data_IF_992281643877
#
_entry.id   IF_992281643877
#
_cell.length_a   1.000
_cell.length_b   1.000
_cell.length_c   1.000
_cell.angle_alpha   90.00
_cell.angle_beta   90.00
_cell.angle_gamma   90.00
#
_symmetry.space_group_name_H-M   'P 1'
#
loop_
_entity.id
_entity.type
_entity.pdbx_description
1 polymer ?
#
# COMPACT_ATOMS: atom_id res chain seq x y z
N UNK A 1 -40.96 48.28 -7.21
CA UNK A 1 -40.34 48.30 -8.15
C UNK A 1 -39.05 48.02 -7.26
N UNK A 2 -38.48 46.90 -6.81
CA UNK A 2 -37.09 46.61 -6.21
C UNK A 2 -36.16 46.80 -7.09
N UNK A 3 -35.77 47.87 -7.24
CA UNK A 3 -34.60 48.15 -8.07
C UNK A 3 -33.04 47.44 -6.73
N UNK A 4 -32.89 46.64 -6.65
CA UNK A 4 -31.89 46.02 -6.07
C UNK A 4 -30.55 45.49 -6.71
N UNK A 5 -29.43 46.90 -7.53
CA UNK A 5 -28.32 46.62 -7.66
C UNK A 5 -27.63 45.66 -6.48
N UNK A 6 -27.73 44.37 -7.13
CA UNK A 6 -26.75 43.19 -6.90
C UNK A 6 -25.04 43.55 -6.68
N UNK A 7 -24.62 44.28 -6.03
CA UNK A 7 -23.35 44.64 -5.49
C UNK A 7 -22.53 42.81 -6.00
N UNK A 8 -21.66 42.74 -7.24
CA UNK A 8 -20.84 41.64 -7.36
C UNK A 8 -20.23 40.66 -6.55
N UNK A 9 -19.40 41.99 -5.92
CA UNK A 9 -18.83 41.46 -4.80
C UNK A 9 -19.65 40.71 -3.32
N UNK A 10 -20.92 40.89 -3.41
CA UNK A 10 -21.73 40.42 -2.34
C UNK A 10 -22.53 39.04 -2.56
N UNK A 11 -22.23 38.88 -3.73
CA UNK A 11 -22.60 37.65 -4.89
C UNK A 11 -21.39 36.53 -4.38
N UNK A 12 -20.12 37.00 -4.48
CA UNK A 12 -18.85 36.25 -4.55
C UNK A 12 -18.70 35.87 -3.21
N UNK A 13 -18.69 37.10 -2.06
CA UNK A 13 -18.51 36.49 -0.85
C UNK A 13 -19.76 35.70 -0.28
N UNK A 14 -21.06 35.95 -0.47
CA UNK A 14 -22.18 34.52 -0.04
C UNK A 14 -21.74 33.20 -0.43
N UNK A 15 -20.76 33.30 -1.79
CA UNK A 15 -21.01 31.81 -2.38
C UNK A 15 -19.60 31.04 -2.13
N UNK A 16 -18.68 31.95 -1.43
CA UNK A 16 -17.31 31.15 -0.32
C UNK A 16 -18.16 31.09 1.27
N UNK A 17 -19.03 31.81 1.20
CA UNK A 17 -19.36 31.60 2.79
C UNK A 17 -20.67 30.14 2.62
N UNK A 18 -21.26 30.15 1.57
CA UNK A 18 -22.25 28.93 1.25
C UNK A 18 -20.76 28.22 0.72
N UNK A 19 -20.23 27.69 0.35
CA UNK A 19 -18.90 26.86 0.23
C UNK A 19 -18.23 26.23 1.24
N UNK A 20 -17.87 27.34 2.35
CA UNK A 20 -17.54 26.61 3.44
C UNK A 20 -18.38 26.44 4.44
N UNK A 21 -19.63 26.34 4.59
CA UNK A 21 -21.08 26.10 5.25
C UNK A 21 -21.21 24.59 4.99
N UNK A 22 -21.00 24.22 3.40
CA UNK A 22 -21.69 22.70 3.11
C UNK A 22 -19.99 21.86 3.30
N UNK A 23 -18.87 22.15 2.47
CA UNK A 23 -17.60 21.84 2.99
C UNK A 23 -16.63 22.94 3.72
N UNK A 24 -16.80 21.70 5.28
CA UNK A 24 -16.31 22.48 6.49
C UNK A 24 -15.08 21.57 5.73
N UNK A 25 -14.05 22.93 5.78
CA UNK A 25 -12.53 22.15 5.50
C UNK A 25 -12.29 20.98 7.05
N UNK A 26 -12.63 20.03 7.35
CA UNK A 26 -12.13 19.13 8.01
C UNK A 26 -10.38 19.33 7.89
N UNK A 27 -9.95 20.03 8.82
CA UNK A 27 -8.65 19.95 9.67
C UNK A 27 -8.75 18.90 10.37
N UNK A 28 -8.47 17.68 9.66
CA UNK A 28 -8.23 16.64 10.85
C UNK A 28 -6.91 16.07 11.23
N UNK A 29 -7.42 16.92 12.50
CA UNK A 29 -6.69 16.33 13.41
C UNK A 29 -6.58 14.50 13.26
N UNK A 30 -6.19 13.76 13.31
CA UNK A 30 -6.71 12.53 12.82
C UNK A 30 -5.23 12.12 14.93
N UNK A 31 -6.62 11.82 15.64
CA UNK A 31 -6.25 11.27 16.81
C UNK A 31 -5.75 9.84 16.64
N UNK A 32 -4.52 9.56 16.44
CA UNK A 32 -4.04 7.87 16.63
C UNK A 32 -4.59 6.86 17.05
N UNK A 33 -5.79 6.38 16.94
CA UNK A 33 -6.54 5.44 17.84
C UNK A 33 -5.31 4.16 17.91
N UNK A 34 -4.78 3.72 18.71
CA UNK A 34 -4.33 2.25 19.12
C UNK A 34 -5.38 1.56 18.44
N UNK A 35 -5.45 1.42 17.42
CA UNK A 35 -6.19 0.17 16.71
C UNK A 35 -5.02 -0.68 16.25
N UNK A 36 -4.87 -1.95 16.65
CA UNK A 36 -3.88 -2.87 15.77
C UNK A 36 -3.90 -2.69 14.44
N UNK A 37 -2.82 -2.68 13.67
CA UNK A 37 -2.45 -1.92 12.55
C UNK A 37 -2.96 -3.35 11.91
N UNK A 38 -3.23 -3.09 10.43
CA UNK A 38 -3.64 -4.13 9.69
C UNK A 38 -2.59 -4.84 8.93
N UNK A 39 -1.53 -4.42 9.09
CA UNK A 39 -0.27 -4.57 8.79
C UNK A 39 0.79 -3.42 8.41
N UNK A 40 1.91 -3.89 8.42
CA UNK A 40 3.29 -2.56 8.29
C UNK A 40 3.75 -2.68 6.91
N UNK A 41 3.33 -1.80 6.17
CA UNK A 41 3.63 -1.42 4.76
C UNK A 41 4.94 -0.86 4.56
N UNK A 42 6.17 -1.15 3.87
CA UNK A 42 6.95 -0.45 3.59
C UNK A 42 7.06 0.28 2.18
N UNK A 43 6.56 1.47 1.74
CA UNK A 43 6.50 1.83 0.26
C UNK A 43 7.52 2.65 -0.03
N UNK A 44 7.90 3.15 -1.54
CA UNK A 44 9.17 3.79 -1.79
C UNK A 44 8.84 4.06 -3.76
N UNK A 45 9.48 4.78 -3.95
CA UNK A 45 9.79 4.80 -5.78
C UNK A 45 11.60 4.16 -5.51
N UNK A 46 11.68 3.58 -6.88
CA UNK A 46 12.59 3.06 -6.69
C UNK A 46 13.60 3.93 -6.99
N UNK A 47 15.41 3.99 -6.91
CA UNK A 47 16.35 4.50 -7.71
C UNK A 47 16.30 5.10 -8.65
N UNK A 48 16.87 6.21 -8.81
CA UNK A 48 16.54 6.48 -9.82
C UNK A 48 15.07 7.28 -10.65
N UNK A 49 14.21 7.08 -9.91
CA UNK A 49 12.63 7.47 -10.22
C UNK A 49 12.12 8.25 -9.07
N UNK A 50 11.92 9.69 -9.82
CA UNK A 50 11.21 10.78 -8.85
C UNK A 50 9.86 10.77 -8.94
N UNK A 51 8.91 9.69 -9.63
CA UNK A 51 7.39 9.75 -10.09
C UNK A 51 6.70 8.83 -8.78
N UNK A 52 6.36 9.83 -8.19
CA UNK A 52 5.50 9.59 -7.07
C UNK A 52 3.93 9.79 -6.92
N UNK A 53 3.82 10.23 -7.77
CA UNK A 53 1.88 10.47 -7.67
C UNK A 53 1.32 9.48 -7.69
N UNK A 54 1.65 8.09 -7.95
CA UNK A 54 1.27 6.74 -8.11
C UNK A 54 1.58 5.86 -6.69
N UNK A 55 2.57 6.37 -6.26
CA UNK A 55 3.09 5.75 -4.94
C UNK A 55 2.10 6.57 -3.91
N UNK A 56 1.92 7.81 -4.04
CA UNK A 56 1.22 8.48 -2.47
C UNK A 56 0.23 8.25 -2.99
N UNK A 57 -1.04 8.19 -3.77
CA UNK A 57 -2.26 7.40 -3.84
C UNK A 57 -2.59 6.06 -3.27
N UNK A 58 -1.54 5.56 -3.33
CA UNK A 58 -1.59 4.13 -2.72
C UNK A 58 -1.56 4.14 -1.53
N UNK A 59 -0.11 5.22 -1.16
CA UNK A 59 0.30 4.94 0.03
C UNK A 59 -0.86 5.30 0.91
N UNK A 60 -1.92 6.90 0.50
CA UNK A 60 -2.97 7.16 1.27
C UNK A 60 -3.96 5.87 1.45
N UNK A 61 -4.46 5.50 0.25
CA UNK A 61 -5.41 4.39 0.29
C UNK A 61 -5.01 3.20 1.23
N UNK A 62 -3.94 2.51 1.21
CA UNK A 62 -3.54 1.59 2.26
C UNK A 62 -3.64 2.87 4.12
N UNK A 63 -3.07 3.44 4.21
CA UNK A 63 -3.75 4.66 5.12
C UNK A 63 -4.77 4.36 5.46
N UNK A 64 -5.80 5.04 5.15
CA UNK A 64 -6.86 5.06 5.44
C UNK A 64 -7.80 3.92 5.02
N UNK A 65 -7.00 2.45 5.00
CA UNK A 65 -7.75 1.60 5.28
C UNK A 65 -7.31 0.66 6.43
N UNK A 66 -6.10 1.46 7.23
CA UNK A 66 -5.83 1.21 8.44
C UNK A 66 -4.14 0.35 8.65
N UNK A 67 -3.95 0.60 7.28
CA UNK A 67 -2.20 0.18 7.52
C UNK A 67 -1.48 0.85 8.50
N UNK A 68 -0.11 0.55 8.46
CA UNK A 68 1.06 1.28 8.77
C UNK A 68 1.78 1.64 7.92
N UNK A 69 1.65 2.44 7.04
CA UNK A 69 2.59 2.69 6.12
C UNK A 69 3.92 3.50 6.66
N UNK A 70 4.64 3.22 5.90
CA UNK A 70 6.21 3.66 6.27
C UNK A 70 6.95 3.67 5.08
N UNK A 71 6.81 5.59 4.47
CA UNK A 71 7.04 5.77 2.98
C UNK A 71 8.27 6.27 3.29
N UNK A 72 9.29 5.68 2.19
CA UNK A 72 10.78 6.08 2.22
C UNK A 72 11.00 6.99 0.95
N UNK A 73 10.03 7.18 0.81
CA UNK A 73 10.14 8.81 -0.66
C UNK A 73 10.84 8.22 -1.27
N UNK A 74 11.62 9.08 -2.24
CA UNK A 74 11.72 8.50 -3.65
C UNK A 74 13.12 8.38 -3.72
N UNK A 75 12.96 7.75 -5.13
CA UNK A 75 14.76 7.71 -5.39
C UNK A 75 15.24 6.42 -4.72
N UNK A 76 14.71 5.45 -3.61
CA UNK A 76 15.06 4.81 -2.93
C UNK A 76 16.14 3.32 -3.16
N UNK A 77 17.27 3.18 -2.45
CA UNK A 77 18.35 2.03 -2.92
C UNK A 77 17.44 0.42 -2.73
N UNK A 78 18.20 -0.40 -3.26
CA UNK A 78 17.50 -1.81 -3.07
C UNK A 78 17.48 -2.07 -1.37
N UNK A 79 19.22 -2.05 -1.42
CA UNK A 79 19.30 -1.88 0.01
C UNK A 79 18.42 -1.46 1.30
N UNK A 80 18.68 -0.07 1.07
CA UNK A 80 17.28 0.76 1.69
C UNK A 80 15.74 -0.24 1.94
N UNK A 81 15.52 -0.78 1.03
CA UNK A 81 14.16 -1.33 1.13
C UNK A 81 13.90 -2.21 2.36
N UNK A 82 15.29 -3.37 1.75
CA UNK A 82 15.54 -4.37 2.76
C UNK A 82 15.48 -4.38 3.99
N UNK A 83 16.28 -3.45 4.20
CA UNK A 83 16.95 -2.86 5.26
C UNK A 83 15.93 -2.60 6.08
N UNK A 84 15.24 -1.68 5.85
CA UNK A 84 13.68 -1.28 6.42
C UNK A 84 12.28 -1.70 6.54
N UNK A 85 12.37 -2.68 5.48
CA UNK A 85 11.64 -4.26 5.88
C UNK A 85 12.14 -4.74 7.07
N UNK A 86 13.22 -5.22 7.07
CA UNK A 86 13.75 -6.03 8.03
C UNK A 86 13.61 -5.46 9.34
N UNK A 87 13.95 -4.42 9.54
CA UNK A 87 14.23 -3.37 10.71
C UNK A 87 12.87 -3.15 11.26
N UNK A 88 11.61 -2.83 10.72
CA UNK A 88 10.37 -2.63 11.13
C UNK A 88 9.49 -3.68 10.94
N UNK A 89 10.04 -4.98 10.36
CA UNK A 89 9.30 -6.62 10.36
C UNK A 89 8.20 -6.11 9.76
N UNK A 90 8.11 -5.61 8.70
CA UNK A 90 7.05 -5.08 7.34
C UNK A 90 6.70 -6.61 6.82
N UNK A 91 5.27 -6.30 6.53
CA UNK A 91 4.20 -7.60 6.25
C UNK A 91 4.55 -7.54 5.10
N UNK A 92 4.35 -5.61 4.53
CA UNK A 92 4.33 -5.72 2.45
C UNK A 92 5.71 -4.77 2.59
N UNK A 93 6.03 -4.85 1.18
CA UNK A 93 7.26 -3.88 0.31
C UNK A 93 6.63 -3.92 -0.71
N UNK A 94 6.40 -2.76 -0.79
CA UNK A 94 5.81 -2.08 -2.37
C UNK A 94 6.75 -1.28 -2.92
N UNK A 95 7.15 -1.21 -4.29
CA UNK A 95 8.74 -0.75 -4.94
C UNK A 95 7.63 0.03 -6.30
N UNK A 96 7.62 1.34 -6.65
CA UNK A 96 6.82 1.76 -7.55
C UNK A 96 8.14 2.23 -8.80
N UNK A 97 8.15 2.16 -10.43
CA UNK A 97 9.10 2.39 -11.23
C UNK A 97 8.17 3.05 -12.37
N UNK A 98 8.20 4.14 -12.59
CA UNK A 98 7.74 4.84 -13.93
C UNK A 98 8.49 5.13 -15.52
N UNK A 99 9.71 5.02 -15.09
CA UNK A 99 10.25 4.41 -16.36
C UNK A 99 11.07 2.88 -16.31
N UNK A 100 11.24 2.69 -18.19
CA UNK A 100 11.70 1.68 -18.39
C UNK A 100 13.06 1.35 -17.88
N UNK A 101 14.04 2.09 -17.87
CA UNK A 101 15.18 2.16 -16.73
C UNK A 101 15.14 1.69 -15.88
N UNK A 102 14.11 2.35 -15.03
CA UNK A 102 14.21 2.28 -13.47
C UNK A 102 13.43 0.75 -12.79
N UNK A 103 12.62 0.19 -14.06
CA UNK A 103 12.34 -0.84 -13.25
C UNK A 103 12.53 -2.15 -13.04
N UNK A 104 14.39 -2.30 -13.46
CA UNK A 104 15.51 -2.60 -12.96
C UNK A 104 15.86 -3.02 -11.61
N UNK A 105 15.52 -1.97 -11.40
CA UNK A 105 15.76 -1.88 -9.71
C UNK A 105 14.76 -2.59 -8.63
N UNK A 106 13.47 -3.15 -9.16
CA UNK A 106 12.93 -4.05 -8.49
C UNK A 106 13.09 -5.30 -8.42
N UNK A 107 13.81 -5.67 -9.18
CA UNK A 107 15.01 -6.72 -9.58
C UNK A 107 15.72 -7.05 -8.51
N UNK A 108 16.57 -5.38 -8.34
CA UNK A 108 17.39 -5.64 -7.47
C UNK A 108 16.66 -5.79 -5.57
N UNK A 109 15.40 -5.18 -5.23
CA UNK A 109 14.88 -5.29 -4.39
C UNK A 109 14.43 -6.90 -3.60
N UNK A 110 14.22 -7.25 -4.96
CA UNK A 110 14.07 -8.75 -4.43
C UNK A 110 15.32 -9.84 -4.13
N UNK A 111 16.21 -9.66 -4.68
CA UNK A 111 17.46 -10.24 -4.73
C UNK A 111 17.51 -9.27 -3.45
N UNK A 112 17.75 -8.42 -2.87
CA UNK A 112 17.87 -7.69 -1.46
C UNK A 112 17.44 -8.64 -0.09
N UNK A 113 16.05 -8.38 -0.50
CA UNK A 113 14.94 -9.41 0.27
C UNK A 113 15.35 -10.48 0.60
N UNK A 114 15.76 -11.32 -0.74
CA UNK A 114 16.48 -12.82 -0.48
C UNK A 114 17.64 -12.80 0.40
N UNK A 115 18.96 -11.73 -0.09
CA UNK A 115 20.03 -11.90 0.67
C UNK A 115 19.45 -11.91 1.80
N UNK A 116 18.74 -10.93 2.54
CA UNK A 116 18.61 -10.67 3.42
C UNK A 116 17.86 -11.93 4.21
N UNK A 117 17.29 -12.88 4.08
CA UNK A 117 16.93 -14.00 4.33
C UNK A 117 15.44 -13.83 4.67
N UNK A 118 14.94 -12.48 4.46
CA UNK A 118 13.27 -12.30 4.51
C UNK A 118 11.98 -12.40 3.44
N UNK A 119 12.65 -12.74 1.94
CA UNK A 119 11.59 -12.45 0.87
C UNK A 119 10.44 -13.10 1.16
N UNK A 120 10.60 -14.95 1.99
CA UNK A 120 9.45 -15.34 1.94
C UNK A 120 8.40 -15.06 3.73
N UNK A 121 9.06 -14.12 4.24
CA UNK A 121 8.32 -13.51 4.82
C UNK A 121 7.55 -12.37 4.71
N UNK A 122 7.79 -11.85 3.89
CA UNK A 122 7.32 -10.63 3.54
C UNK A 122 6.64 -10.87 2.09
N UNK A 123 5.55 -9.84 1.85
CA UNK A 123 4.67 -9.76 0.67
C UNK A 123 5.00 -8.73 0.13
N UNK A 124 5.59 -9.08 -0.94
CA UNK A 124 5.86 -8.09 -2.11
C UNK A 124 5.26 -7.44 -3.07
N UNK A 125 5.27 -5.77 -3.58
CA UNK A 125 4.51 -5.81 -4.52
C UNK A 125 4.87 -4.67 -5.80
N UNK A 126 4.75 -4.70 -6.66
CA UNK A 126 5.14 -3.73 -7.94
C UNK A 126 4.22 -3.00 -8.32
N UNK A 127 4.16 -2.20 -8.93
CA UNK A 127 3.73 -0.49 -9.40
C UNK A 127 4.27 0.24 -9.67
N UNK A 128 3.15 1.33 -10.95
CA UNK A 128 3.86 2.14 -11.81
C UNK A 128 3.60 2.59 -12.83
N UNK A 129 3.67 3.25 -13.56
CA UNK A 129 2.40 3.97 -15.13
C UNK A 129 3.34 2.99 -15.87
N UNK A 130 4.43 2.04 -16.12
CA UNK A 130 4.76 1.06 -16.63
C UNK A 130 4.70 -0.32 -16.42
N UNK A 131 4.48 -0.73 -15.61
CA UNK A 131 4.79 -2.04 -14.74
C UNK A 131 3.61 -2.68 -14.62
N UNK A 132 3.45 -3.68 -15.45
CA UNK A 132 2.49 -4.71 -15.71
C UNK A 132 2.45 -6.10 -14.67
N UNK A 133 1.15 -6.32 -14.83
CA UNK A 133 0.97 -8.36 -14.51
C UNK A 133 2.27 -8.95 -14.79
N UNK A 134 2.75 -8.85 -16.21
CA UNK A 134 3.66 -9.67 -16.94
C UNK A 134 4.64 -9.23 -16.22
N UNK A 135 5.15 -8.04 -15.85
CA UNK A 135 6.53 -7.49 -14.90
C UNK A 135 6.62 -8.35 -13.93
N UNK A 136 5.75 -8.34 -12.93
CA UNK A 136 5.08 -8.96 -11.35
C UNK A 136 5.59 -10.48 -11.47
N UNK A 137 5.00 -10.97 -12.60
CA UNK A 137 5.61 -12.50 -12.71
C UNK A 137 6.66 -13.08 -13.04
N UNK A 138 7.31 -12.27 -14.28
CA UNK A 138 8.69 -12.13 -14.71
C UNK A 138 9.21 -12.26 -13.12
N UNK A 139 9.35 -11.11 -12.32
CA UNK A 139 10.62 -11.07 -11.49
C UNK A 139 10.11 -12.00 -10.06
N UNK A 140 8.83 -12.63 -9.92
CA UNK A 140 8.40 -13.27 -9.09
C UNK A 140 8.29 -12.53 -7.69
N UNK A 141 7.25 -11.27 -8.21
CA UNK A 141 6.56 -10.46 -7.02
C UNK A 141 5.26 -11.03 -6.89
N UNK A 142 4.52 -10.82 -5.47
CA UNK A 142 3.22 -11.42 -5.22
C UNK A 142 2.33 -10.20 -5.46
N UNK A 143 2.47 -9.28 -5.53
CA UNK A 143 1.47 -8.51 -6.13
C UNK A 143 2.13 -7.58 -6.60
N UNK A 144 1.06 -7.16 -8.19
CA UNK A 144 1.06 -6.02 -9.13
C UNK A 144 0.10 -4.99 -8.79
N UNK A 145 0.83 -3.98 -8.68
CA UNK A 145 -0.20 -3.11 -7.82
C UNK A 145 -0.95 -2.22 -9.61
N UNK A 146 -2.18 -2.21 -10.35
CA UNK A 146 -2.51 -1.56 -10.86
C UNK A 146 -2.81 -0.02 -10.37
N UNK A 147 -3.73 0.20 -8.78
CA UNK A 147 -4.21 1.62 -8.41
C UNK A 147 -4.26 1.42 -7.22
N UNK A 148 -4.88 2.24 -6.19
CA UNK A 148 -5.16 1.86 -4.77
C UNK A 148 -6.11 1.53 -4.14
N UNK A 149 -7.40 1.32 -5.08
CA UNK A 149 -7.94 0.30 -5.00
C UNK A 149 -8.10 -1.32 -4.42
N UNK A 150 -6.90 -1.30 -5.93
CA UNK A 150 -6.62 -2.81 -6.11
C UNK A 150 -5.83 -3.20 -5.53
N UNK A 151 -4.62 -2.37 -4.82
CA UNK A 151 -3.79 -2.82 -4.48
C UNK A 151 -4.43 -3.04 -2.43
N UNK A 152 -5.21 -1.98 -1.86
CA UNK A 152 -5.82 -2.60 -0.52
C UNK A 152 -6.79 -3.90 -0.96
N UNK A 153 -7.38 -3.66 -1.60
CA UNK A 153 -7.90 -5.46 -1.44
C UNK A 153 -6.94 -6.78 -2.07
N UNK A 154 -5.89 -6.54 -2.83
CA UNK A 154 -5.00 -7.75 -2.54
C UNK A 154 -4.02 -7.76 -1.24
N UNK A 155 -3.81 -7.03 -1.15
CA UNK A 155 -3.02 -6.17 0.47
C UNK A 155 -3.91 -7.75 2.13
N UNK A 156 -5.47 -6.91 1.90
CA UNK A 156 -6.18 -7.86 2.79
C UNK A 156 -6.16 -9.50 2.80
N UNK A 157 -6.48 -9.66 1.50
CA UNK A 157 -6.61 -11.10 0.95
C UNK A 157 -5.32 -11.50 1.42
N UNK A 158 -4.23 -10.83 1.04
CA UNK A 158 -3.03 -11.88 1.10
C UNK A 158 -2.22 -11.88 3.02
N UNK A 159 -2.97 -11.15 3.39
CA UNK A 159 -3.17 -11.62 4.88
C UNK A 159 -4.33 -12.41 5.66
N UNK A 160 -5.20 -12.49 5.18
CA UNK A 160 -5.98 -13.52 4.95
C UNK A 160 -5.73 -14.67 4.89
N UNK A 161 -4.87 -15.34 4.06
CA UNK A 161 -4.28 -16.17 3.36
C UNK A 161 -3.08 -16.74 4.24
N UNK A 162 -2.32 -16.01 4.49
CA UNK A 162 -1.60 -15.98 5.84
C UNK A 162 -1.70 -16.83 6.74
N UNK A 163 -2.67 -15.76 7.36
CA UNK A 163 -3.30 -16.50 8.83
C UNK A 163 -3.87 -17.82 8.50
N UNK A 164 -5.04 -17.80 7.37
CA UNK A 164 -5.37 -18.87 7.45
C UNK A 164 -4.20 -20.34 6.84
N UNK A 165 -2.95 -20.33 6.38
CA UNK A 165 -1.93 -20.90 6.14
C UNK A 165 -1.02 -21.19 7.52
N UNK A 166 -1.31 -20.46 8.27
CA UNK A 166 -0.73 -20.53 9.99
C UNK A 166 -1.80 -21.54 10.58
N UNK A 167 -3.10 -20.78 10.42
CA UNK A 167 -4.53 -22.04 10.98
C UNK A 167 -4.42 -23.36 10.67
N UNK A 168 -3.76 -23.67 9.82
CA UNK A 168 -3.57 -24.95 8.97
C UNK A 168 -2.39 -25.95 9.83
N UNK A 169 -1.32 -25.08 9.52
CA UNK A 169 -0.03 -25.54 10.26
C UNK A 169 0.32 -25.86 11.91
N UNK A 170 -0.92 -25.22 12.49
CA UNK A 170 -1.00 -25.59 13.93
C UNK A 170 -2.35 -26.60 14.36
N UNK A 171 -2.77 -26.90 13.18
CA UNK A 171 -4.02 -28.33 13.35
C UNK A 171 -3.26 -29.54 13.28
N UNK A 172 -2.54 -30.29 14.47
CA UNK A 172 -2.05 -31.45 13.56
C UNK A 172 -3.26 -32.61 12.90
N UNK A 173 -2.78 -32.95 12.09
CA UNK A 173 -2.74 -33.96 11.34
C UNK A 173 -3.40 -35.58 11.96
N UNK A 174 -4.58 -35.20 12.97
CA UNK A 174 -4.52 -36.34 13.59
C UNK A 174 -6.26 -36.80 12.97
N UNK A 175 -6.72 -37.53 12.21
CA UNK A 175 -7.95 -38.22 12.20
C UNK A 175 -7.75 -39.22 10.80
N UNK A 176 -7.02 -40.15 10.91
CA UNK A 176 -7.15 -41.64 10.41
C UNK A 176 -7.60 -42.73 11.23
N UNK A 177 -7.86 -42.58 12.30
CA UNK A 177 -8.40 -43.55 13.29
C UNK A 177 -9.42 -44.35 12.31
N UNK A 178 -8.75 -45.90 11.70
CA UNK A 178 -9.56 -46.91 11.16
C UNK A 178 -10.71 -47.68 12.66
N UNK A 179 -11.80 -46.74 12.10
CA UNK A 179 -13.29 -48.06 12.82
C UNK A 179 -13.41 -48.69 11.49
N UNK A 180 -13.26 -49.82 11.98
CA UNK A 180 -13.83 -51.23 11.23
C UNK A 180 -14.81 -51.17 12.36
N UNK A 181 -16.01 -51.36 11.16
CA UNK A 181 -17.42 -51.82 12.10
C UNK A 181 -17.26 -53.67 11.63
N UNK A 182 -17.89 -53.74 13.16
CA UNK A 182 -18.21 -55.18 13.08
C UNK A 182 -19.01 -55.79 12.07
#
# INVERSE_FOLDING_TARGET
MYGKNFNLLVLLILGIIVSQLVFPVSGEASCKQENESNGTVIIGTVEGDSHTFVKDSVATALENEGFEVIDLGNGVSAESFAASAKEEKADFVFSFASMSTTMIHQIQIEEQLKAAGIRDKVITGVGGSLVTQAWADQIGTDIYVSGPEDVVSKAKLALLKSNNNALKASVPANENASCKNP
#
